data_IF_446036156304
#
_entry.id   IF_446036156304
#
_cell.length_a   1.000
_cell.length_b   1.000
_cell.length_c   1.000
_cell.angle_alpha   90.00
_cell.angle_beta   90.00
_cell.angle_gamma   90.00
#
_symmetry.space_group_name_H-M   'P 1'
#
loop_
_entity.id
_entity.type
_entity.pdbx_description
1 polymer ?
#
# COMPACT_ATOMS: atom_id res chain seq x y z
N UNK A 1 -4.46 -15.06 -4.03
CA UNK A 1 -5.23 -13.30 -4.64
C UNK A 1 -7.05 -13.65 -4.54
N UNK A 2 -7.34 -11.93 -3.95
CA UNK A 2 -8.74 -11.90 -3.86
C UNK A 2 -8.90 -12.00 -5.44
N UNK A 3 -10.11 -13.11 -6.24
CA UNK A 3 -10.87 -13.56 -6.91
C UNK A 3 -11.75 -12.62 -7.42
N UNK A 4 -11.65 -11.03 -7.37
CA UNK A 4 -12.20 -10.01 -8.25
C UNK A 4 -10.57 -9.22 -8.27
N UNK A 5 -9.57 -9.65 -7.71
CA UNK A 5 -8.55 -8.39 -7.72
C UNK A 5 -7.93 -8.26 -9.66
N UNK A 6 -6.65 -7.19 -10.12
CA UNK A 6 -6.69 -7.41 -10.96
C UNK A 6 -6.06 -8.68 -11.52
N UNK A 7 -4.84 -9.33 -10.55
CA UNK A 7 -4.10 -10.32 -10.87
C UNK A 7 -5.03 -11.64 -11.53
N UNK A 8 -5.83 -11.41 -10.44
CA UNK A 8 -6.87 -12.84 -10.56
C UNK A 8 -8.04 -12.86 -11.74
N UNK A 9 -8.30 -11.62 -12.20
CA UNK A 9 -9.66 -11.81 -13.33
C UNK A 9 -9.05 -11.74 -14.59
N UNK A 10 -9.81 -12.04 -15.65
CA UNK A 10 -9.08 -12.26 -17.05
C UNK A 10 -10.45 -11.60 -18.25
N UNK A 11 -9.85 -11.35 -19.46
CA UNK A 11 -10.84 -10.98 -20.80
C UNK A 11 -11.45 -9.44 -20.12
N UNK A 12 -12.54 -9.50 -20.39
CA UNK A 12 -13.04 -8.04 -20.27
C UNK A 12 -13.45 -7.52 -18.99
N UNK A 13 -13.49 -8.85 -17.46
CA UNK A 13 -13.28 -8.20 -16.64
C UNK A 13 -11.78 -7.42 -15.81
N UNK A 14 -11.16 -8.41 -16.44
CA UNK A 14 -9.39 -7.56 -16.50
C UNK A 14 -9.33 -5.92 -17.02
N UNK A 15 -9.82 -5.72 -18.10
CA UNK A 15 -9.79 -4.74 -19.18
C UNK A 15 -10.32 -3.67 -18.37
N UNK A 16 -11.68 -4.08 -17.93
CA UNK A 16 -12.89 -3.12 -17.12
C UNK A 16 -11.77 -2.67 -16.00
N UNK A 17 -11.32 -3.55 -14.80
CA UNK A 17 -10.60 -3.19 -13.42
C UNK A 17 -9.69 -2.46 -13.35
N UNK A 18 -8.69 -2.79 -14.67
CA UNK A 18 -7.45 -1.54 -15.48
C UNK A 18 -7.93 -0.82 -15.27
N UNK A 19 -9.11 -0.45 -16.57
CA UNK A 19 -9.34 0.96 -17.34
C UNK A 19 -9.28 1.35 -15.80
N UNK A 20 -10.36 1.40 -14.62
CA UNK A 20 -10.24 1.95 -13.29
C UNK A 20 -9.67 2.43 -12.77
N UNK A 21 -8.81 1.49 -12.60
CA UNK A 21 -7.23 2.17 -11.68
C UNK A 21 -6.60 2.80 -12.31
N UNK A 22 -6.22 2.58 -14.15
CA UNK A 22 -5.40 3.30 -14.63
C UNK A 22 -5.76 4.74 -14.88
N UNK A 23 -7.30 5.10 -14.99
CA UNK A 23 -7.81 6.51 -14.90
C UNK A 23 -7.72 6.98 -13.49
N UNK A 24 -7.59 6.29 -12.52
CA UNK A 24 -7.64 6.89 -10.92
C UNK A 24 -6.48 7.12 -10.74
N UNK A 25 -5.09 6.74 -11.03
CA UNK A 25 -3.82 6.63 -10.20
C UNK A 25 -2.91 7.31 -11.32
N UNK A 26 -3.17 6.37 -13.10
CA UNK A 26 -1.95 6.79 -13.54
C UNK A 26 -1.76 7.88 -14.75
N UNK A 27 -3.04 8.36 -15.10
CA UNK A 27 -3.48 9.51 -15.88
C UNK A 27 -2.60 10.86 -15.03
N UNK A 28 -2.07 11.32 -16.61
CA UNK A 28 -1.21 12.71 -15.64
C UNK A 28 -2.13 13.98 -14.84
N UNK A 29 -3.27 14.38 -15.14
CA UNK A 29 -4.32 14.69 -14.24
C UNK A 29 -4.12 13.80 -12.31
N UNK A 30 -4.34 12.53 -12.66
CA UNK A 30 -4.17 11.65 -11.46
C UNK A 30 -2.78 12.28 -10.74
N UNK A 31 -1.81 11.64 -11.58
CA UNK A 31 -0.49 12.18 -10.95
C UNK A 31 -0.22 13.49 -10.27
N UNK A 32 -0.55 14.49 -11.50
CA UNK A 32 -0.65 15.83 -10.74
C UNK A 32 -1.23 16.37 -9.07
N UNK A 33 -2.49 15.35 -9.48
CA UNK A 33 -3.37 15.51 -7.76
C UNK A 33 -2.54 14.75 -6.79
N UNK A 34 -2.11 13.49 -6.97
CA UNK A 34 -1.42 12.87 -6.21
C UNK A 34 -0.52 13.42 -5.91
N UNK A 35 0.00 13.98 -6.62
CA UNK A 35 1.73 14.75 -6.41
C UNK A 35 1.79 16.13 -5.57
N UNK A 36 0.74 16.56 -6.14
CA UNK A 36 0.04 17.84 -5.17
C UNK A 36 -0.24 17.46 -4.06
N UNK A 37 -0.51 16.29 -3.34
CA UNK A 37 -1.91 15.71 -2.36
C UNK A 37 -0.69 15.22 -1.31
N UNK A 38 0.27 14.75 -2.07
CA UNK A 38 1.53 13.55 -1.01
C UNK A 38 2.71 14.77 -0.48
N UNK A 39 3.02 15.19 -1.86
CA UNK A 39 4.27 16.64 -1.29
C UNK A 39 4.68 16.83 0.07
N UNK A 40 3.35 17.58 0.10
CA UNK A 40 3.75 18.43 2.20
C UNK A 40 4.29 17.65 2.74
N UNK A 41 3.55 16.29 2.48
CA UNK A 41 3.96 14.98 3.95
C UNK A 41 5.12 14.32 3.87
N UNK A 42 5.82 14.36 2.61
CA UNK A 42 7.07 13.91 1.66
C UNK A 42 8.25 14.93 2.29
N UNK A 43 7.82 16.36 2.30
CA UNK A 43 8.86 17.68 2.43
C UNK A 43 8.78 17.33 4.11
N UNK A 44 7.50 17.42 4.85
CA UNK A 44 8.28 17.00 6.48
C UNK A 44 8.58 15.74 7.21
N UNK A 45 8.61 14.82 6.42
CA UNK A 45 9.14 13.52 6.36
C UNK A 45 10.31 13.69 5.93
N UNK A 46 10.68 14.38 5.13
CA UNK A 46 12.68 14.23 4.91
C UNK A 46 12.98 15.08 5.70
N UNK A 47 12.36 16.75 6.04
CA UNK A 47 12.89 17.20 7.17
C UNK A 47 13.38 16.62 8.21
N UNK A 48 12.25 15.73 9.23
CA UNK A 48 12.12 15.00 10.05
C UNK A 48 13.07 14.04 10.35
N UNK A 49 13.67 13.51 8.93
CA UNK A 49 14.71 12.06 8.84
C UNK A 49 15.94 12.70 9.16
N UNK A 50 16.30 13.99 8.39
CA UNK A 50 17.59 14.86 8.24
C UNK A 50 17.93 15.16 9.74
N UNK A 51 16.40 15.49 10.79
CA UNK A 51 17.57 16.11 11.72
C UNK A 51 17.44 14.66 13.16
N UNK A 52 17.20 13.37 12.27
CA UNK A 52 17.10 12.09 13.16
C UNK A 52 17.98 11.73 13.29
N UNK A 53 19.35 12.35 12.49
CA UNK A 53 20.33 11.46 12.34
C UNK A 53 20.88 10.06 11.55
N UNK A 54 20.23 8.92 12.15
CA UNK A 54 20.09 8.15 11.48
C UNK A 54 18.54 7.07 11.85
N UNK A 55 18.52 6.79 10.45
CA UNK A 55 16.83 5.94 10.38
C UNK A 55 16.90 5.18 9.76
N UNK A 56 16.00 4.16 9.61
CA UNK A 56 15.69 2.87 9.10
C UNK A 56 14.94 3.46 7.42
N UNK A 57 15.54 3.35 6.86
CA UNK A 57 15.16 4.12 5.20
C UNK A 57 13.83 3.04 4.58
N UNK A 58 14.28 1.73 4.88
CA UNK A 58 13.04 1.09 4.24
C UNK A 58 12.05 1.33 5.12
N UNK A 59 11.85 1.29 6.71
CA UNK A 59 10.99 1.28 7.72
C UNK A 59 10.18 2.88 7.42
N UNK A 60 10.93 4.09 7.75
CA UNK A 60 9.92 5.26 7.50
C UNK A 60 9.88 5.39 5.50
N UNK A 61 10.37 4.71 4.67
CA UNK A 61 9.85 5.14 3.49
C UNK A 61 8.52 4.40 3.01
N UNK A 62 8.24 3.19 3.72
CA UNK A 62 7.29 2.19 3.90
C UNK A 62 6.19 3.13 4.83
N UNK A 63 6.14 3.33 5.78
CA UNK A 63 5.17 4.36 6.74
C UNK A 63 4.74 5.19 5.71
N UNK A 64 5.60 6.10 5.60
CA UNK A 64 4.98 7.17 4.62
C UNK A 64 4.22 6.88 3.70
N UNK A 65 4.55 5.93 2.79
CA UNK A 65 4.02 5.27 1.65
C UNK A 65 2.58 4.63 1.79
N UNK A 66 2.40 4.17 3.25
CA UNK A 66 1.47 3.33 3.32
C UNK A 66 0.21 4.27 4.05
N UNK A 67 0.83 5.60 4.64
CA UNK A 67 0.09 7.21 5.10
C UNK A 67 -0.80 7.33 4.13
N UNK A 68 0.40 7.80 3.22
CA UNK A 68 -0.10 8.18 1.76
C UNK A 68 -1.29 7.30 1.29
N UNK A 69 -1.07 5.98 0.73
CA UNK A 69 -2.06 5.26 0.72
C UNK A 69 -3.34 5.56 1.15
N UNK A 70 -3.33 5.21 2.35
CA UNK A 70 -4.29 5.37 3.65
C UNK A 70 -5.25 6.67 3.28
N UNK A 71 -4.54 7.64 2.94
CA UNK A 71 -5.19 9.17 2.76
C UNK A 71 -5.66 8.70 1.62
N UNK A 72 -5.19 8.39 0.32
CA UNK A 72 -5.11 8.92 -0.80
C UNK A 72 -6.90 7.54 -1.05
N UNK A 73 -6.94 6.28 -0.66
CA UNK A 73 -7.68 5.23 -0.85
C UNK A 73 -9.15 5.54 0.17
N UNK A 74 -8.61 5.64 1.33
CA UNK A 74 -9.65 5.24 2.40
C UNK A 74 -9.63 6.98 3.18
N UNK A 75 -9.56 7.93 2.72
CA UNK A 75 -9.45 9.52 3.44
C UNK A 75 -8.80 9.52 4.86
N UNK A 76 -8.12 8.69 5.32
CA UNK A 76 -7.64 8.09 7.10
C UNK A 76 -6.06 9.32 6.73
N UNK A 77 -6.37 9.81 7.90
CA UNK A 77 -5.08 10.51 8.27
C UNK A 77 -3.83 8.97 9.35
N UNK A 78 -2.75 9.22 9.29
CA UNK A 78 -1.97 9.06 9.91
C UNK A 78 -2.60 8.63 11.91
N UNK A 79 -2.19 7.29 11.63
CA UNK A 79 -2.84 7.07 13.63
C UNK A 79 -3.35 5.73 14.03
N UNK A 80 -3.54 5.57 14.65
CA UNK A 80 -3.35 4.00 15.29
C UNK A 80 -4.38 3.04 14.47
N UNK A 81 -5.58 3.32 14.10
CA UNK A 81 -5.91 2.59 13.04
C UNK A 81 -5.33 2.40 11.84
N UNK A 82 -4.46 3.27 10.96
CA UNK A 82 -3.94 2.98 9.57
C UNK A 82 -2.21 2.40 10.34
N UNK A 83 -2.08 2.44 11.59
CA UNK A 83 -1.12 1.39 11.70
C UNK A 83 -0.94 0.24 11.60
N UNK A 84 -2.54 0.00 12.77
CA UNK A 84 -2.67 -1.70 12.80
C UNK A 84 -2.86 -1.95 11.52
N UNK A 85 -3.82 -1.54 10.73
CA UNK A 85 -3.82 -2.05 8.87
C UNK A 85 -2.39 -2.00 8.53
N UNK A 86 -1.38 -1.15 8.24
CA UNK A 86 0.06 -1.62 8.16
C UNK A 86 0.32 -2.94 8.65
N UNK A 87 0.33 -3.25 9.79
CA UNK A 87 0.89 -4.58 10.51
C UNK A 87 -0.04 -5.71 9.25
N UNK A 88 -1.21 -5.82 9.81
CA UNK A 88 -1.84 -7.00 8.88
C UNK A 88 -1.41 -6.96 7.48
N UNK A 89 -1.28 -5.64 6.74
CA UNK A 89 -0.93 -5.60 5.45
C UNK A 89 0.50 -6.14 4.95
N UNK A 90 1.39 -5.71 6.27
CA UNK A 90 2.96 -7.11 5.99
C UNK A 90 2.69 -8.04 6.23
N UNK A 91 1.76 -8.77 6.77
CA UNK A 91 1.31 -9.98 7.59
C UNK A 91 1.07 -10.58 6.04
N UNK A 92 0.04 -10.39 5.20
CA UNK A 92 -0.81 -10.50 4.00
C UNK A 92 0.67 -10.76 2.89
N UNK A 93 1.52 -9.78 2.56
CA UNK A 93 2.37 -9.33 2.23
C UNK A 93 3.55 -10.76 1.98
N UNK A 94 3.11 -11.15 3.30
CA UNK A 94 4.74 -12.41 3.32
C UNK A 94 3.92 -13.67 3.13
N UNK A 95 2.34 -13.55 3.26
CA UNK A 95 1.63 -14.89 2.65
C UNK A 95 1.75 -14.85 1.24
N UNK A 96 1.28 -13.51 0.41
CA UNK A 96 1.07 -13.56 -1.00
C UNK A 96 2.82 -14.28 -1.86
N UNK A 97 3.87 -13.82 -0.82
CA UNK A 97 4.92 -14.35 -0.88
C UNK A 97 5.21 -16.18 -0.84
N UNK A 98 4.99 -16.30 -0.01
CA UNK A 98 5.12 -17.94 0.61
C UNK A 98 4.52 -18.40 -0.48
N UNK A 99 5.20 -19.87 -0.55
CA UNK A 99 4.94 -21.28 -0.86
C UNK A 99 3.61 -21.07 -0.31
N UNK A 100 2.43 -21.76 -1.09
CA UNK A 100 1.32 -22.19 -0.56
C UNK A 100 0.29 -23.35 0.18
N UNK A 101 1.36 -23.23 1.51
CA UNK A 101 1.44 -24.34 2.59
C UNK A 101 0.41 -23.53 3.69
N UNK A 102 -0.86 -24.31 3.48
CA UNK A 102 -1.97 -23.59 4.24
C UNK A 102 -2.33 -25.07 5.48
N UNK A 103 -0.60 -24.81 6.43
CA UNK A 103 -0.65 -25.21 7.62
C UNK A 103 -0.33 -23.97 8.63
N UNK A 104 -0.99 -24.34 9.76
CA UNK A 104 -0.47 -23.35 11.21
C UNK A 104 1.19 -23.13 11.35
N UNK A 105 1.21 -22.27 11.26
CA UNK A 105 3.03 -21.77 11.37
C UNK A 105 3.62 -21.21 10.18
N UNK A 106 2.74 -21.55 8.82
CA UNK A 106 3.17 -21.11 7.74
C UNK A 106 2.91 -19.56 7.49
N UNK A 107 3.60 -18.74 6.43
CA UNK A 107 3.13 -17.30 6.32
C UNK A 107 1.96 -17.21 5.32
N UNK A 108 1.82 -18.23 4.98
CA UNK A 108 0.27 -18.60 3.96
C UNK A 108 -0.82 -18.61 4.44
N UNK A 109 -0.71 -19.38 5.46
CA UNK A 109 -1.96 -19.87 6.25
C UNK A 109 -2.12 -18.31 7.45
N UNK A 110 -1.27 -17.74 7.39
CA UNK A 110 -1.21 -16.42 8.71
C UNK A 110 -1.91 -15.64 7.51
N UNK A 111 -1.48 -15.23 6.43
CA UNK A 111 -2.52 -14.15 5.53
C UNK A 111 -3.99 -14.63 5.05
N UNK A 112 -4.38 -15.88 5.43
CA UNK A 112 -6.05 -16.03 4.73
C UNK A 112 -6.73 -15.78 6.60
N UNK A 113 -5.73 -15.75 7.60
CA UNK A 113 -6.66 -15.33 8.60
C UNK A 113 -7.11 -13.97 8.84
#
# INVERSE_FOLDING_TARGET
MGRTSMVAVHGKAHTRVRSFVTNAINRPEALNRIAAHVQPRMVIALQSWAQSGKINARFETQKLTFDNIGKLFMSMEPGPLLQSMDKLYQALLLGVRAYPINIPGFAYHRALQ
#
